data_IF_390995738061
#
_entry.id   IF_390995738061
#
_cell.length_a   1.000
_cell.length_b   1.000
_cell.length_c   1.000
_cell.angle_alpha   90.00
_cell.angle_beta   90.00
_cell.angle_gamma   90.00
#
_symmetry.space_group_name_H-M   'P 1'
#
loop_
_entity.id
_entity.type
_entity.pdbx_description
1 polymer ?
#
# COMPACT_ATOMS: atom_id res chain seq x y z
N UNK A 1 15.32 -9.58 -3.04
CA UNK A 1 14.37 -8.88 -2.57
C UNK A 1 12.92 -9.92 -3.52
N UNK A 2 12.03 -10.06 -2.57
CA UNK A 2 10.55 -10.01 -3.21
C UNK A 2 10.39 -8.92 -4.14
N UNK A 3 9.34 -9.16 -5.44
CA UNK A 3 9.21 -8.49 -6.13
C UNK A 3 7.87 -7.38 -5.49
N UNK A 4 7.32 -8.21 -4.79
CA UNK A 4 5.44 -7.38 -3.80
C UNK A 4 6.62 -6.14 -3.53
N UNK A 5 8.15 -6.35 -2.71
CA UNK A 5 8.59 -5.04 -1.75
C UNK A 5 9.33 -4.24 -2.62
N UNK A 6 9.24 -4.15 -3.95
CA UNK A 6 9.41 -3.09 -4.60
C UNK A 6 9.91 -1.83 -4.41
N UNK A 7 8.77 -1.38 -4.06
CA UNK A 7 8.23 -0.22 -3.47
C UNK A 7 8.41 0.03 -1.95
N UNK A 8 8.73 -0.62 -1.16
CA UNK A 8 9.28 -0.50 0.29
C UNK A 8 11.05 -0.68 0.47
N UNK A 9 11.51 -1.44 -0.73
CA UNK A 9 12.96 -1.29 -1.11
C UNK A 9 13.86 -0.61 0.05
N UNK A 10 13.85 0.79 0.06
CA UNK A 10 14.42 1.34 1.16
C UNK A 10 14.08 1.12 2.75
N UNK A 11 13.25 0.25 2.98
CA UNK A 11 13.27 0.54 4.10
C UNK A 11 12.66 -1.22 4.48
N UNK A 12 11.85 -2.11 3.76
CA UNK A 12 11.61 -3.64 3.95
C UNK A 12 13.32 -4.20 4.30
N UNK A 13 14.32 -4.10 3.44
CA UNK A 13 15.85 -4.74 3.93
C UNK A 13 16.45 -4.61 5.42
N UNK A 14 16.10 -3.50 5.66
CA UNK A 14 16.32 -3.32 7.04
C UNK A 14 15.68 -3.99 8.01
N UNK A 15 14.51 -4.64 7.86
CA UNK A 15 13.60 -5.44 8.92
C UNK A 15 13.31 -6.63 8.44
N UNK A 16 13.69 -7.13 7.13
CA UNK A 16 13.02 -8.28 7.00
C UNK A 16 14.31 -9.90 7.24
N UNK A 17 14.98 -9.10 7.48
CA UNK A 17 16.09 -10.50 7.79
C UNK A 17 16.89 -10.95 9.18
N UNK A 18 16.15 -11.20 10.04
CA UNK A 18 15.05 -11.47 9.97
C UNK A 18 14.05 -10.21 10.58
N UNK A 19 13.16 -10.93 10.23
CA UNK A 19 11.42 -10.07 10.59
C UNK A 19 11.83 -9.19 12.16
N UNK A 20 11.34 -8.35 11.95
CA UNK A 20 11.75 -6.70 13.34
C UNK A 20 11.51 -5.69 13.02
N UNK A 21 10.19 -5.67 13.52
CA UNK A 21 9.24 -4.75 13.85
C UNK A 21 9.66 -3.15 13.77
N UNK A 22 9.63 -2.02 12.82
CA UNK A 22 10.21 -0.63 12.75
C UNK A 22 9.34 0.01 14.19
N UNK A 23 10.66 0.27 14.78
CA UNK A 23 9.84 1.66 16.01
C UNK A 23 9.50 2.67 15.71
N UNK A 24 8.32 3.41 15.99
CA UNK A 24 8.06 4.66 15.89
C UNK A 24 9.11 5.80 15.74
N UNK A 25 10.59 5.73 16.27
CA UNK A 25 11.23 6.73 16.22
C UNK A 25 11.77 6.37 14.90
N UNK A 26 11.77 4.57 14.39
CA UNK A 26 12.42 4.54 13.27
C UNK A 26 11.74 5.48 11.75
N UNK A 27 10.66 4.60 12.04
CA UNK A 27 9.62 4.99 11.48
C UNK A 27 9.98 6.54 10.73
N UNK A 28 9.65 7.08 12.07
CA UNK A 28 9.82 9.02 12.08
C UNK A 28 11.28 9.50 11.34
N UNK A 29 12.40 8.57 12.00
CA UNK A 29 13.71 9.34 11.04
C UNK A 29 13.62 8.64 9.97
N UNK A 30 12.88 8.08 9.07
CA UNK A 30 12.96 7.70 7.65
C UNK A 30 12.10 8.25 6.90
N UNK A 31 10.79 9.19 8.10
CA UNK A 31 10.27 9.63 7.24
C UNK A 31 10.87 11.22 6.94
N UNK A 32 11.58 11.27 8.34
CA UNK A 32 12.56 12.93 8.03
C UNK A 32 13.58 12.59 6.94
N UNK A 33 14.34 11.56 6.84
CA UNK A 33 15.10 11.41 5.90
C UNK A 33 14.76 11.49 4.28
N UNK A 34 12.99 11.20 4.38
CA UNK A 34 12.20 11.86 3.05
C UNK A 34 11.99 13.09 3.09
N UNK A 35 11.79 14.01 3.87
CA UNK A 35 11.57 15.34 4.12
C UNK A 35 13.02 15.99 3.57
N UNK A 36 14.30 15.34 3.66
CA UNK A 36 15.11 16.08 3.40
C UNK A 36 15.40 15.56 2.02
N UNK A 37 15.21 14.59 1.48
CA UNK A 37 15.77 14.13 0.24
C UNK A 37 14.52 15.34 -0.88
N UNK A 38 15.66 16.15 -2.21
CA UNK A 38 14.82 16.74 -2.95
C UNK A 38 13.80 16.12 -3.96
N UNK A 39 12.65 16.64 -4.17
CA UNK A 39 11.28 16.66 -5.24
C UNK A 39 10.75 14.73 -3.65
N UNK A 40 10.98 15.25 -2.83
CA UNK A 40 10.02 14.24 -1.78
C UNK A 40 8.44 15.01 -1.54
N UNK A 41 7.89 14.31 -2.06
CA UNK A 41 6.58 14.80 -1.02
C UNK A 41 6.85 14.40 0.22
N UNK A 42 6.63 15.28 0.96
CA UNK A 42 6.45 14.99 2.43
C UNK A 42 5.24 14.02 2.88
N UNK A 43 5.29 12.64 3.78
CA UNK A 43 4.27 12.66 4.28
C UNK A 43 3.77 12.59 5.64
N UNK A 44 2.83 11.93 6.49
CA UNK A 44 2.64 12.55 8.24
C UNK A 44 3.52 11.74 9.27
N UNK A 45 3.78 12.13 10.13
CA UNK A 45 4.51 11.65 11.41
C UNK A 45 3.80 10.23 11.88
N UNK A 46 4.43 9.37 12.45
CA UNK A 46 3.76 8.28 12.99
C UNK A 46 3.85 8.49 14.84
N UNK A 47 2.60 7.92 15.13
CA UNK A 47 2.58 8.15 16.59
C UNK A 47 1.69 7.03 17.14
N UNK A 48 1.56 6.46 18.58
CA UNK A 48 1.27 6.14 19.71
C UNK A 48 -0.08 6.82 20.08
N UNK A 49 -1.23 6.34 18.78
CA UNK A 49 -2.28 7.78 19.49
C UNK A 49 -3.54 7.32 19.01
N UNK A 50 -4.90 7.17 20.20
CA UNK A 50 -6.21 6.81 20.25
C UNK A 50 -6.91 8.12 19.78
N UNK A 51 -7.21 8.21 18.09
CA UNK A 51 -7.90 9.57 17.81
C UNK A 51 -9.59 9.50 18.62
N UNK A 52 -9.85 10.47 19.04
CA UNK A 52 -11.00 10.69 19.65
C UNK A 52 -12.21 10.89 18.26
N UNK A 53 -11.94 11.86 17.22
CA UNK A 53 -12.57 11.80 15.77
C UNK A 53 -12.30 10.61 15.12
N UNK A 54 -11.43 9.82 15.24
CA UNK A 54 -11.40 8.32 14.11
C UNK A 54 -10.18 8.30 13.73
N UNK A 55 -10.00 7.12 12.97
CA UNK A 55 -8.54 6.98 12.22
C UNK A 55 -8.41 8.37 11.20
N UNK A 56 -9.29 8.30 9.94
CA UNK A 56 -8.69 9.34 9.08
C UNK A 56 -9.28 10.35 9.74
N UNK A 57 -9.98 11.15 9.70
CA UNK A 57 -10.28 12.44 10.11
C UNK A 57 -8.82 13.43 10.64
N UNK A 58 -8.11 11.96 11.85
CA UNK A 58 -6.88 12.29 12.67
C UNK A 58 -6.15 12.80 11.91
N UNK A 59 -5.73 11.99 10.63
CA UNK A 59 -4.43 11.66 9.84
C UNK A 59 -4.68 13.42 9.08
N UNK A 60 -6.01 13.41 8.41
CA UNK A 60 -6.63 14.69 8.00
C UNK A 60 -6.21 16.32 8.75
N UNK A 61 -6.46 16.02 9.64
CA UNK A 61 -6.81 17.29 10.31
C UNK A 61 -4.61 17.30 11.03
N UNK A 62 -4.28 16.61 11.85
CA UNK A 62 -2.96 16.22 12.45
C UNK A 62 -1.55 15.82 11.40
N UNK A 63 -2.15 15.76 10.30
CA UNK A 63 -0.40 15.26 9.78
C UNK A 63 0.02 13.60 10.44
N UNK A 64 -0.42 12.91 11.35
CA UNK A 64 -0.40 11.78 12.39
C UNK A 64 -0.99 10.63 11.88
N UNK A 65 -0.42 9.78 11.93
CA UNK A 65 -0.84 8.35 11.37
C UNK A 65 -0.59 7.61 12.53
N UNK A 66 -1.88 7.12 13.28
CA UNK A 66 -1.71 6.29 14.45
C UNK A 66 -1.45 4.89 14.11
N UNK A 67 -0.51 4.62 15.00
CA UNK A 67 0.46 3.27 14.37
C UNK A 67 1.28 3.18 15.65
N UNK A 68 0.53 1.47 16.24
CA UNK A 68 0.57 1.15 17.55
C UNK A 68 1.84 -0.30 17.51
N UNK A 69 2.34 0.30 18.68
CA UNK A 69 3.72 -0.49 18.78
C UNK A 69 3.24 -2.25 18.85
N UNK A 70 3.89 -2.95 18.42
CA UNK A 70 3.93 -4.39 17.86
C UNK A 70 2.84 -4.77 17.21
N UNK A 71 2.49 -3.70 16.73
CA UNK A 71 1.60 -4.45 15.40
C UNK A 71 1.68 -4.43 13.70
N UNK A 72 2.18 -5.39 13.48
CA UNK A 72 2.86 -5.64 12.07
C UNK A 72 1.76 -4.87 11.43
N UNK A 73 0.92 -4.94 10.95
CA UNK A 73 -0.16 -4.21 10.06
C UNK A 73 -0.18 -2.26 10.24
N UNK A 74 0.28 -2.02 10.53
CA UNK A 74 -0.09 -0.81 11.56
C UNK A 74 1.87 -0.23 10.86
N UNK A 75 2.74 -0.81 11.16
CA UNK A 75 4.05 -0.67 10.36
C UNK A 75 3.75 -1.04 9.14
N UNK A 76 3.23 -2.10 8.75
CA UNK A 76 3.52 -1.92 6.65
C UNK A 76 2.69 -0.44 6.78
N UNK A 77 1.31 -0.43 7.23
CA UNK A 77 0.86 0.49 6.63
C UNK A 77 1.55 1.84 6.99
N UNK A 78 2.62 2.11 7.33
CA UNK A 78 3.20 3.28 7.95
C UNK A 78 4.63 3.01 6.52
N UNK A 79 4.92 1.62 6.60
CA UNK A 79 5.68 1.85 5.24
C UNK A 79 5.08 2.43 3.90
N UNK A 80 3.55 2.16 3.83
CA UNK A 80 3.08 1.83 2.70
C UNK A 80 2.48 3.55 2.35
N UNK A 81 2.70 4.57 3.90
CA UNK A 81 2.83 6.18 4.14
C UNK A 81 3.91 6.59 3.46
N UNK A 82 5.28 5.92 3.43
CA UNK A 82 6.73 6.19 3.08
C UNK A 82 6.77 5.54 1.54
N UNK A 83 6.00 4.95 1.13
CA UNK A 83 6.24 4.63 -0.17
C UNK A 83 5.21 5.45 -0.99
N UNK A 84 4.50 5.80 -0.29
CA UNK A 84 2.93 6.58 -1.37
C UNK A 84 2.57 8.04 -0.91
N UNK A 85 2.93 8.76 -0.55
CA UNK A 85 2.29 9.55 0.55
C UNK A 85 1.28 10.16 -0.01
N UNK A 86 1.28 10.38 -1.48
CA UNK A 86 0.08 11.56 -2.64
C UNK A 86 -1.05 10.36 -1.97
N UNK A 87 -0.54 8.98 -2.87
CA UNK A 87 -2.24 7.96 -2.93
C UNK A 87 -2.65 7.88 -1.35
N UNK A 88 -2.22 8.02 -0.15
CA UNK A 88 -2.51 7.40 1.16
C UNK A 88 -3.04 8.66 1.49
N UNK A 89 -2.83 10.11 1.43
CA UNK A 89 -3.31 11.47 1.42
C UNK A 89 -4.58 11.76 0.62
N UNK A 90 -4.70 11.02 -1.20
CA UNK A 90 -5.49 11.00 -1.38
C UNK A 90 -6.78 9.79 -1.42
N UNK A 91 -6.21 8.65 -0.92
CA UNK A 91 -7.51 8.03 -0.19
C UNK A 91 -8.03 8.40 1.53
N UNK A 92 -6.93 8.84 2.18
CA UNK A 92 -7.97 9.38 3.37
C UNK A 92 -8.75 10.73 3.25
N UNK A 93 -8.25 11.92 2.53
CA UNK A 93 -8.77 12.84 1.81
C UNK A 93 -10.57 12.04 1.58
N UNK A 94 -10.40 11.45 -0.05
CA UNK A 94 -11.92 10.90 0.29
C UNK A 94 -12.84 9.71 1.17
N UNK A 95 -11.88 9.40 1.97
CA UNK A 95 -12.73 8.95 3.10
C UNK A 95 -12.98 10.03 3.91
N UNK A 96 -12.71 10.82 4.21
CA UNK A 96 -13.16 12.02 5.33
C UNK A 96 -14.25 12.80 4.57
N UNK A 97 -14.14 13.08 2.93
CA UNK A 97 -15.56 13.77 2.44
C UNK A 97 -16.18 12.65 2.38
N UNK A 98 -16.49 11.46 1.94
CA UNK A 98 -17.52 10.40 1.85
C UNK A 98 -18.25 10.43 3.39
N UNK A 99 -17.19 10.47 4.58
CA UNK A 99 -17.94 10.21 6.28
C UNK A 99 -18.53 11.82 6.22
N UNK A 100 -18.00 12.73 5.67
CA UNK A 100 -18.85 13.97 5.95
C UNK A 100 -20.13 13.79 5.22
N UNK A 101 -20.06 13.98 3.98
CA UNK A 101 -21.39 13.84 2.89
C UNK A 101 -22.26 13.23 3.56
N UNK A 102 -22.10 11.95 4.20
CA UNK A 102 -22.64 10.53 4.77
C UNK A 102 -23.62 10.70 6.36
N UNK A 103 -22.93 11.78 6.81
CA UNK A 103 -22.98 11.85 8.21
C UNK A 103 -22.98 10.57 9.47
N UNK A 104 -23.99 10.36 9.93
CA UNK A 104 -23.62 9.01 11.22
C UNK A 104 -23.95 7.89 10.32
N UNK A 105 -25.38 7.92 9.38
CA UNK A 105 -25.26 6.82 8.15
C UNK A 105 -24.42 5.81 7.84
N UNK A 106 -23.49 6.56 7.56
CA UNK A 106 -21.44 6.62 6.67
C UNK A 106 -21.14 6.38 8.23
N UNK A 107 -21.00 6.28 8.96
CA UNK A 107 -20.38 5.86 10.51
C UNK A 107 -20.75 4.68 10.78
N UNK A 108 -21.85 4.40 10.12
CA UNK A 108 -22.13 2.88 11.20
C UNK A 108 -22.76 1.63 9.57
N UNK A 109 -22.55 2.24 8.58
CA UNK A 109 -22.34 1.60 7.57
C UNK A 109 -21.64 2.24 6.37
N UNK A 110 -21.00 1.19 5.71
CA UNK A 110 -19.72 1.92 4.97
C UNK A 110 -20.78 1.55 3.93
N UNK A 111 -20.14 2.62 2.87
CA UNK A 111 -20.80 3.03 1.45
C UNK A 111 -20.53 1.87 0.74
N UNK A 112 -20.40 1.31 -0.71
CA UNK A 112 -19.47 0.84 -1.79
C UNK A 112 -18.63 1.81 -1.97
N UNK A 113 -18.27 3.29 -2.04
CA UNK A 113 -17.02 3.90 -2.13
C UNK A 113 -16.52 3.85 -1.08
N UNK A 114 -16.35 3.70 -0.06
CA UNK A 114 -15.63 3.97 1.09
C UNK A 114 -15.22 2.24 1.05
N UNK A 115 -16.16 0.98 1.01
CA UNK A 115 -15.28 0.43 0.55
C UNK A 115 -14.37 -0.54 -0.63
N UNK A 116 -14.37 0.54 -1.76
CA UNK A 116 -13.21 0.22 -2.54
C UNK A 116 -12.13 1.46 -2.59
N UNK A 117 -12.02 1.92 -1.41
CA UNK A 117 -11.09 2.87 -1.17
C UNK A 117 -10.59 1.63 -0.34
N UNK A 118 -11.45 1.00 0.60
CA UNK A 118 -10.54 -0.13 2.05
C UNK A 118 -10.32 -0.64 1.05
N UNK A 119 -10.50 -1.54 -0.01
CA UNK A 119 -9.98 -2.79 -0.33
C UNK A 119 -8.76 -2.07 -1.38
N UNK A 120 -8.49 -1.34 -2.05
CA UNK A 120 -7.14 -0.60 -2.70
C UNK A 120 -6.36 -0.53 -1.40
N UNK A 121 -6.64 0.38 -0.16
CA UNK A 121 -5.24 0.59 0.56
C UNK A 121 -5.12 -1.02 1.19
N UNK A 122 -6.20 -1.83 1.62
CA UNK A 122 -5.51 -3.13 2.21
C UNK A 122 -4.90 -4.09 1.20
N UNK A 123 -5.63 -4.06 -0.18
CA UNK A 123 -5.04 -5.09 -0.74
C UNK A 123 -5.23 -4.54 -2.38
N UNK A 124 -4.98 -3.80 -2.57
CA UNK A 124 -4.80 -3.00 -3.87
C UNK A 124 -3.10 -2.89 -4.08
N UNK A 125 -3.37 -3.19 -5.63
CA UNK A 125 -1.91 -2.85 -6.34
C UNK A 125 -2.18 -2.07 -7.60
N UNK A 126 -0.88 -1.68 -8.56
CA UNK A 126 -1.08 -1.90 -10.02
C UNK A 126 0.03 -2.23 -10.45
N UNK A 127 -0.15 -3.74 -11.66
CA UNK A 127 0.54 -4.04 -12.43
C UNK A 127 0.92 -3.30 -13.94
N UNK A 128 1.92 -2.87 -13.81
CA UNK A 128 2.20 -2.08 -15.01
C UNK A 128 2.97 -3.25 -16.18
N UNK A 129 2.50 -3.13 -17.09
CA UNK A 129 2.97 -3.95 -18.46
C UNK A 129 3.67 -3.24 -19.83
N UNK A 130 4.76 -3.96 -20.39
CA UNK A 130 5.48 -3.05 -21.14
C UNK A 130 5.54 -3.87 -22.70
N UNK A 131 4.40 -5.18 -22.37
CA UNK A 131 4.74 -6.08 -23.56
C UNK A 131 3.56 -6.66 -24.11
N UNK A 132 2.45 -6.40 -24.94
CA UNK A 132 1.49 -6.93 -25.75
C UNK A 132 1.31 -8.16 -25.56
N UNK A 133 2.28 -8.91 -25.31
CA UNK A 133 2.03 -10.61 -25.69
C UNK A 133 1.84 -11.38 -23.85
N UNK A 134 1.93 -10.37 -23.15
CA UNK A 134 2.06 -10.39 -21.72
C UNK A 134 0.43 -10.28 -21.10
N UNK A 135 0.18 -8.78 -21.90
CA UNK A 135 -0.83 -8.44 -21.36
C UNK A 135 -2.38 -9.04 -22.43
N UNK A 136 -2.20 -9.79 -23.18
CA UNK A 136 -2.90 -10.57 -24.26
C UNK A 136 -3.06 -11.82 -23.26
N UNK A 137 -1.89 -12.72 -22.81
CA UNK A 137 -1.83 -13.68 -21.86
C UNK A 137 -2.68 -13.77 -20.90
N UNK A 138 -2.47 -12.44 -19.91
CA UNK A 138 -3.03 -11.81 -18.78
C UNK A 138 -5.13 -11.94 -18.75
N UNK A 139 -5.00 -11.30 -20.04
CA UNK A 139 -6.45 -11.26 -20.74
C UNK A 139 -7.59 -12.71 -20.86
N UNK A 140 -6.90 -12.94 -21.03
CA UNK A 140 -6.96 -14.45 -22.00
C UNK A 140 -7.36 -15.56 -21.00
N UNK A 141 -6.27 -14.84 -19.84
CA UNK A 141 -6.24 -16.15 -18.59
C UNK A 141 -5.79 -17.36 -18.83
N UNK A 142 -4.64 -17.19 -19.65
CA UNK A 142 -3.71 -18.39 -20.14
C UNK A 142 -2.50 -18.37 -19.38
N UNK A 143 -2.46 -18.95 -18.22
CA UNK A 143 -1.58 -19.48 -16.85
C UNK A 143 -0.49 -19.75 -17.67
N UNK A 144 -0.30 -20.98 -18.32
CA UNK A 144 0.57 -21.67 -18.93
C UNK A 144 1.41 -20.72 -19.71
N UNK A 145 0.89 -19.79 -20.51
CA UNK A 145 1.51 -18.73 -21.53
C UNK A 145 2.19 -17.77 -20.85
N UNK A 146 1.41 -17.28 -19.88
CA UNK A 146 1.68 -16.02 -19.06
C UNK A 146 2.84 -16.35 -17.85
N UNK A 147 2.89 -17.97 -17.21
CA UNK A 147 3.74 -17.85 -16.12
C UNK A 147 5.06 -18.87 -16.66
N UNK A 148 4.97 -19.41 -17.90
CA UNK A 148 5.73 -20.67 -18.08
C UNK A 148 6.42 -20.04 -19.29
N UNK A 149 5.93 -19.83 -20.63
CA UNK A 149 6.23 -19.44 -22.04
C UNK A 149 7.05 -17.92 -21.61
N UNK A 150 6.23 -17.22 -21.41
CA UNK A 150 6.61 -15.47 -21.24
C UNK A 150 7.48 -15.39 -19.93
N UNK A 151 7.86 -16.56 -19.14
CA UNK A 151 8.33 -16.11 -17.35
C UNK A 151 9.59 -14.81 -17.67
N UNK A 152 10.70 -15.08 -18.81
CA UNK A 152 11.63 -13.78 -18.07
C UNK A 152 11.42 -12.36 -19.02
N UNK A 153 10.01 -12.64 -19.60
CA UNK A 153 9.60 -11.49 -20.45
C UNK A 153 8.84 -10.82 -19.39
N UNK A 154 7.99 -11.66 -18.43
CA UNK A 154 7.23 -11.26 -17.38
C UNK A 154 7.75 -10.56 -16.24
N UNK A 155 9.35 -10.99 -16.20
CA UNK A 155 10.23 -10.07 -14.94
C UNK A 155 10.77 -9.11 -15.40
N UNK A 156 11.20 -8.83 -16.96
CA UNK A 156 12.18 -8.00 -17.36
C UNK A 156 10.62 -6.89 -17.72
N UNK A 157 9.31 -7.12 -18.16
CA UNK A 157 8.55 -6.09 -18.69
C UNK A 157 7.28 -5.78 -18.17
N UNK A 158 7.12 -6.35 -17.05
CA UNK A 158 6.18 -6.28 -15.89
C UNK A 158 6.59 -5.52 -14.73
N UNK A 159 5.88 -4.76 -13.87
CA UNK A 159 5.81 -4.02 -13.04
C UNK A 159 4.57 -4.43 -12.02
N UNK A 160 4.36 -4.93 -10.52
CA UNK A 160 3.71 -5.08 -9.73
C UNK A 160 4.20 -4.11 -8.53
N UNK A 161 3.07 -3.12 -8.61
CA UNK A 161 3.30 -1.92 -7.28
C UNK A 161 2.42 -2.20 -6.20
N UNK A 162 2.82 -2.63 -5.17
CA UNK A 162 1.70 -3.05 -4.14
C UNK A 162 1.62 -1.70 -3.62
N UNK A 163 0.22 -1.57 -2.97
CA UNK A 163 -0.55 -0.10 -2.11
C UNK A 163 -0.50 -0.87 -0.74
N UNK A 164 -1.77 -1.99 -1.12
CA UNK A 164 -2.02 -2.64 0.10
C UNK A 164 -1.20 -3.51 1.07
N UNK A 165 -1.48 -2.29 1.99
CA UNK A 165 -0.46 -2.69 3.36
C UNK A 165 -1.16 -4.33 4.12
N UNK A 166 -2.17 -4.44 3.95
CA UNK A 166 -2.33 -5.99 4.78
C UNK A 166 -1.75 -7.24 3.83
N UNK A 167 -1.58 -7.13 2.38
CA UNK A 167 -1.17 -7.50 1.56
C UNK A 167 -0.04 -7.80 1.78
N UNK A 168 0.81 -7.05 2.13
CA UNK A 168 2.77 -6.94 2.08
C UNK A 168 2.53 -7.69 3.70
N UNK A 169 1.70 -7.30 4.69
CA UNK A 169 1.78 -8.42 6.23
C UNK A 169 1.73 -9.38 5.84
N UNK A 170 0.88 -10.26 5.32
CA UNK A 170 0.11 -11.46 4.54
C UNK A 170 1.23 -12.17 3.94
N UNK A 171 2.51 -11.39 3.69
CA UNK A 171 3.17 -11.73 2.43
C UNK A 171 4.83 -12.15 3.68
N UNK A 172 4.42 -11.83 5.06
CA UNK A 172 5.61 -12.06 6.06
C UNK A 172 5.08 -13.72 5.91
N UNK A 173 4.09 -14.37 5.77
CA UNK A 173 3.72 -16.05 6.11
C UNK A 173 2.79 -16.09 4.63
N UNK A 174 3.83 -15.74 3.40
CA UNK A 174 2.35 -16.42 2.71
C UNK A 174 1.84 -17.89 2.50
N UNK A 175 0.65 -17.73 2.01
CA UNK A 175 -0.31 -18.73 1.80
C UNK A 175 -1.14 -18.57 0.52
N UNK A 176 -1.72 -20.35 0.11
CA UNK A 176 -2.73 -20.65 -0.90
C UNK A 176 -3.34 -19.57 -0.91
N UNK A 177 -3.90 -18.89 -2.16
CA UNK A 177 -5.22 -17.83 -2.07
C UNK A 177 -4.92 -16.62 -1.64
N UNK A 178 -3.70 -16.38 -1.17
CA UNK A 178 -3.08 -14.76 -1.31
C UNK A 178 -3.50 -14.03 -2.72
N UNK A 179 -4.20 -12.65 -2.94
CA UNK A 179 -4.26 -12.16 -3.71
C UNK A 179 -4.95 -11.24 -3.70
N UNK A 180 -4.61 -10.02 -4.74
CA UNK A 180 -4.55 -8.43 -4.50
C UNK A 180 -5.47 -8.21 -5.33
N UNK A 181 -6.25 -7.29 -5.37
CA UNK A 181 -6.79 -6.14 -6.43
C UNK A 181 -6.10 -5.35 -7.19
N UNK A 182 -5.89 -5.54 -8.43
CA UNK A 182 -4.77 -5.07 -9.46
C UNK A 182 -5.43 -4.18 -10.98
N UNK A 183 -4.57 -2.64 -10.59
CA UNK A 183 -5.57 -2.52 -11.72
C UNK A 183 -4.10 -2.60 -12.68
N UNK A 184 -4.45 -2.50 -13.88
CA UNK A 184 -3.54 -2.99 -15.16
C UNK A 184 -3.62 -2.06 -16.01
N UNK A 185 -2.46 -1.36 -16.35
CA UNK A 185 -1.88 -0.35 -16.91
C UNK A 185 -0.92 -0.95 -18.16
N UNK A 186 -1.09 -0.88 -19.68
CA UNK A 186 0.09 -0.85 -20.51
C UNK A 186 1.40 0.64 -20.46
N UNK A 187 2.34 0.73 -20.45
CA UNK A 187 3.00 1.53 -20.48
C UNK A 187 3.57 1.18 -21.44
N UNK A 188 4.75 2.20 -21.92
CA UNK A 188 5.26 2.38 -23.60
C UNK A 188 6.68 1.81 -22.94
#
# INVERSE_FOLDING_TARGET
MHPAHHVLAPWIEQISAPWRMPSLTQLNAWQQARRNAAASVPGPNFAEIEPAEGYEPHILAHEQVPTRPDNWHDAFNALCWLAWPRAKAAINRAHCEILEAGGEAERRQRSPARDVLTLLDEGGAVLLLADAAIAEALQARDWQRLFIELRPRLRSHARLLLLGHASLDELRQPRLGLSAKCLVYSVP
#
